data_IF_742087506063
#
_entry.id   IF_742087506063
#
_cell.length_a   1.000
_cell.length_b   1.000
_cell.length_c   1.000
_cell.angle_alpha   90.00
_cell.angle_beta   90.00
_cell.angle_gamma   90.00
#
_symmetry.space_group_name_H-M   'P 1'
#
loop_
_entity.id
_entity.type
_entity.pdbx_description
1 polymer ?
#
# COMPACT_ATOMS: atom_id res chain seq x y z
N UNK A 1 52.28 2.51 -31.40
CA UNK A 1 52.03 0.94 -31.12
C UNK A 1 50.42 0.95 -30.84
N UNK A 2 49.66 0.85 -31.83
CA UNK A 2 48.23 0.74 -31.28
C UNK A 2 47.50 -0.61 -30.83
N UNK A 3 47.02 -0.51 -30.15
CA UNK A 3 46.54 -2.01 -29.43
C UNK A 3 45.77 -2.66 -29.41
N UNK A 4 45.43 -2.70 -30.24
CA UNK A 4 43.78 -3.33 -31.04
C UNK A 4 42.99 -3.92 -29.95
N UNK A 5 42.29 -3.58 -28.87
CA UNK A 5 41.39 -4.65 -28.37
C UNK A 5 40.41 -5.56 -28.78
N UNK A 6 40.88 -6.65 -28.60
CA UNK A 6 39.92 -7.70 -29.19
C UNK A 6 38.14 -7.47 -29.00
N UNK A 7 37.61 -8.03 -30.12
CA UNK A 7 36.52 -8.00 -30.49
C UNK A 7 35.32 -9.00 -29.51
N UNK A 8 36.65 -10.05 -28.92
CA UNK A 8 35.97 -11.29 -28.44
C UNK A 8 35.71 -10.83 -26.81
N UNK A 9 37.15 -9.60 -26.21
CA UNK A 9 36.96 -9.47 -25.03
C UNK A 9 35.94 -8.56 -25.20
N UNK A 10 35.48 -7.30 -25.52
CA UNK A 10 34.46 -6.51 -25.54
C UNK A 10 33.19 -7.40 -25.45
N UNK A 11 32.96 -8.02 -26.52
CA UNK A 11 31.67 -8.59 -26.28
C UNK A 11 31.51 -9.61 -25.11
N UNK A 12 32.24 -10.64 -24.59
CA UNK A 12 32.43 -10.58 -23.22
C UNK A 12 32.56 -9.92 -22.25
N UNK A 13 32.68 -8.71 -21.87
CA UNK A 13 32.51 -7.36 -21.42
C UNK A 13 30.61 -7.10 -21.18
N UNK A 14 30.80 -7.05 -22.57
CA UNK A 14 28.90 -6.62 -22.43
C UNK A 14 28.28 -7.90 -22.02
N UNK A 15 28.12 -9.28 -22.32
CA UNK A 15 27.73 -10.59 -21.74
C UNK A 15 27.59 -10.58 -19.92
N UNK A 16 28.77 -10.17 -19.70
CA UNK A 16 28.62 -9.72 -18.45
C UNK A 16 28.38 -8.74 -17.90
N UNK A 17 27.89 -7.68 -17.85
CA UNK A 17 26.96 -6.33 -18.00
C UNK A 17 25.56 -6.65 -17.94
N UNK A 18 24.90 -7.81 -19.30
CA UNK A 18 24.28 -7.75 -19.57
C UNK A 18 23.59 -8.81 -18.37
N UNK A 19 24.23 -9.76 -17.75
CA UNK A 19 23.84 -10.79 -17.11
C UNK A 19 23.47 -11.08 -15.39
N UNK A 20 23.77 -9.42 -15.49
CA UNK A 20 24.15 -9.36 -13.63
C UNK A 20 22.25 -8.84 -14.03
N UNK A 21 21.73 -9.95 -13.53
CA UNK A 21 20.38 -10.12 -13.06
C UNK A 21 20.28 -9.12 -11.82
N UNK A 22 19.61 -7.88 -12.33
CA UNK A 22 19.05 -7.13 -10.81
C UNK A 22 18.20 -9.03 -10.34
N UNK A 23 18.84 -9.62 -9.25
CA UNK A 23 17.75 -10.14 -8.87
C UNK A 23 16.63 -9.17 -7.86
N UNK A 24 15.13 -9.58 -8.25
CA UNK A 24 14.23 -8.75 -7.55
C UNK A 24 14.30 -8.53 -5.59
N UNK A 25 15.05 -9.28 -5.32
CA UNK A 25 15.59 -9.59 -4.17
C UNK A 25 16.52 -8.22 -3.79
N UNK A 26 17.02 -7.98 -4.41
CA UNK A 26 17.91 -6.53 -4.32
C UNK A 26 17.25 -5.08 -4.06
N UNK A 27 15.63 -5.02 -4.50
CA UNK A 27 14.88 -4.16 -4.14
C UNK A 27 14.06 -4.20 -3.03
N UNK A 28 14.41 -5.15 -2.26
CA UNK A 28 13.68 -5.72 -0.85
C UNK A 28 14.56 -5.49 0.30
N UNK A 29 15.38 -4.35 0.29
CA UNK A 29 16.19 -3.96 1.68
C UNK A 29 15.45 -2.89 2.04
N UNK A 30 14.71 -3.29 3.41
CA UNK A 30 14.52 -2.38 4.80
C UNK A 30 14.46 -1.08 4.78
N UNK A 31 13.17 -0.74 4.46
CA UNK A 31 12.61 0.28 4.37
C UNK A 31 10.98 0.41 3.90
N UNK A 32 10.50 -0.31 4.75
CA UNK A 32 8.51 -0.21 3.91
C UNK A 32 7.99 0.68 4.22
N UNK A 33 7.93 1.32 3.21
CA UNK A 33 7.10 2.70 2.79
C UNK A 33 5.62 2.49 3.46
N UNK A 34 5.10 3.64 4.01
CA UNK A 34 4.07 3.17 4.58
C UNK A 34 3.20 3.84 3.14
N UNK A 35 1.81 3.38 3.36
CA UNK A 35 1.19 4.13 2.41
C UNK A 35 0.78 5.56 2.57
N UNK A 36 0.89 5.85 3.91
CA UNK A 36 0.25 7.07 4.63
C UNK A 36 2.05 8.09 4.02
N UNK A 37 3.20 7.40 4.36
CA UNK A 37 4.01 8.35 3.70
C UNK A 37 4.17 8.27 2.11
N UNK A 38 3.96 7.94 1.58
CA UNK A 38 4.09 7.73 0.12
C UNK A 38 3.23 8.62 -0.47
N UNK A 39 1.94 9.24 0.40
CA UNK A 39 1.19 10.08 -0.04
C UNK A 39 1.22 11.08 0.89
N UNK A 40 2.18 11.75 1.80
CA UNK A 40 2.65 12.31 2.04
C UNK A 40 3.99 13.11 1.32
N UNK A 41 5.10 12.09 0.74
CA UNK A 41 6.17 12.00 0.03
C UNK A 41 5.52 12.52 -1.32
N UNK A 42 4.08 12.05 -1.86
CA UNK A 42 3.60 12.83 -3.02
C UNK A 42 2.82 14.20 -3.43
N UNK A 43 2.47 14.26 -1.95
CA UNK A 43 1.96 16.20 -1.91
C UNK A 43 3.48 16.91 -1.48
N UNK A 44 4.30 16.47 -0.78
CA UNK A 44 5.86 17.13 -1.07
C UNK A 44 6.04 17.45 -2.73
N UNK A 45 6.06 16.15 -3.44
CA UNK A 45 7.38 16.06 -4.51
C UNK A 45 5.97 17.40 -5.54
N UNK A 46 4.85 17.27 -5.50
CA UNK A 46 3.60 18.16 -6.38
C UNK A 46 4.14 19.43 -6.11
N UNK A 47 4.28 19.66 -4.99
CA UNK A 47 4.52 21.39 -4.48
C UNK A 47 5.96 21.78 -4.91
N UNK A 48 7.09 20.61 -4.90
CA UNK A 48 8.21 20.85 -5.59
C UNK A 48 8.40 21.36 -6.94
N UNK A 49 7.45 20.07 -7.60
CA UNK A 49 7.34 20.48 -8.95
C UNK A 49 6.54 21.94 -9.52
N UNK A 50 5.79 22.10 -8.91
CA UNK A 50 5.05 23.78 -9.16
C UNK A 50 5.85 24.32 -9.03
N UNK A 51 6.67 24.35 -7.86
CA UNK A 51 7.75 25.73 -7.61
C UNK A 51 8.89 25.30 -8.40
N UNK A 52 9.52 24.54 -8.96
CA UNK A 52 10.77 24.20 -9.88
C UNK A 52 9.87 24.60 -11.55
N UNK A 53 8.90 24.05 -11.39
CA UNK A 53 8.79 24.07 -13.29
C UNK A 53 8.39 25.93 -13.82
N UNK A 54 7.92 26.80 -12.11
CA UNK A 54 8.01 28.40 -12.28
C UNK A 54 9.17 28.72 -12.54
N UNK A 55 10.40 27.99 -12.54
CA UNK A 55 11.56 28.15 -12.90
C UNK A 55 12.86 28.31 -11.44
N UNK A 56 11.99 28.06 -10.31
CA UNK A 56 12.57 28.38 -8.80
C UNK A 56 13.62 26.94 -9.03
N UNK A 57 14.95 27.68 -8.75
CA UNK A 57 15.87 26.62 -8.23
C UNK A 57 15.85 25.50 -7.25
N UNK A 58 15.79 24.12 -6.87
CA UNK A 58 15.26 23.28 -6.06
C UNK A 58 15.55 23.49 -4.76
N UNK A 59 16.66 23.82 -4.40
CA UNK A 59 17.22 24.28 -3.12
C UNK A 59 16.35 25.36 -2.94
N UNK A 60 16.19 26.76 -3.63
CA UNK A 60 14.68 27.60 -2.85
C UNK A 60 13.73 27.11 -2.89
N UNK A 61 13.02 26.05 -3.68
CA UNK A 61 11.49 25.61 -3.75
C UNK A 61 11.60 25.07 -2.04
N UNK A 62 12.50 23.98 -1.90
CA UNK A 62 12.55 23.60 -0.58
C UNK A 62 12.14 24.30 0.62
N UNK A 63 13.32 25.44 0.26
CA UNK A 63 13.54 26.54 1.69
C UNK A 63 12.40 27.09 1.76
N UNK A 64 11.30 27.36 0.43
CA UNK A 64 9.96 28.08 0.32
C UNK A 64 9.09 26.97 1.09
N UNK A 65 9.48 26.00 0.93
CA UNK A 65 7.91 25.15 1.15
C UNK A 65 8.36 24.67 2.93
N UNK A 66 9.30 24.88 3.33
CA UNK A 66 9.36 24.94 4.87
C UNK A 66 8.69 25.44 5.61
N UNK A 67 8.70 27.13 5.05
CA UNK A 67 7.91 27.85 5.70
C UNK A 67 6.38 27.84 5.47
N UNK A 68 6.27 27.45 4.36
CA UNK A 68 4.52 27.31 3.79
C UNK A 68 4.06 26.00 4.72
N UNK A 69 4.07 25.37 5.01
CA UNK A 69 3.59 24.03 5.76
C UNK A 69 3.42 23.78 7.13
N UNK A 70 2.39 23.79 7.41
CA UNK A 70 1.92 23.79 8.90
C UNK A 70 1.51 22.40 9.05
N UNK A 71 1.71 21.27 8.76
CA UNK A 71 1.84 19.76 9.20
C UNK A 71 2.95 20.15 9.78
N UNK A 72 3.07 19.00 10.87
CA UNK A 72 4.45 18.85 11.63
C UNK A 72 5.23 17.90 10.99
N UNK A 73 4.31 17.00 10.69
CA UNK A 73 5.43 15.35 9.51
C UNK A 73 5.51 16.33 8.06
N UNK A 74 5.38 16.90 7.57
CA UNK A 74 5.39 17.08 6.73
C UNK A 74 6.58 18.27 6.13
N UNK A 75 6.26 19.08 7.60
CA UNK A 75 7.43 20.16 7.92
C UNK A 75 9.04 19.25 8.28
N UNK A 76 8.78 18.42 9.28
CA UNK A 76 9.60 17.71 9.69
C UNK A 76 10.84 16.98 7.98
N UNK A 77 10.33 16.56 7.47
CA UNK A 77 10.02 15.92 6.44
C UNK A 77 10.95 16.80 5.17
N UNK A 78 10.51 18.30 5.58
CA UNK A 78 10.90 19.55 4.18
C UNK A 78 12.02 19.63 5.26
N UNK A 79 12.18 20.00 6.48
CA UNK A 79 13.33 20.44 6.98
C UNK A 79 14.30 19.93 6.79
N UNK A 80 14.73 18.80 7.43
CA UNK A 80 15.65 17.30 6.61
C UNK A 80 15.73 17.28 5.03
N UNK A 81 15.16 17.10 4.56
CA UNK A 81 15.54 17.65 2.83
C UNK A 81 15.79 18.90 2.78
N UNK A 82 15.81 19.93 3.19
CA UNK A 82 16.45 21.53 3.20
C UNK A 82 18.09 21.27 3.47
N UNK A 83 18.41 20.73 4.58
CA UNK A 83 19.51 20.31 5.53
C UNK A 83 20.42 19.72 4.48
N UNK A 84 19.54 18.61 3.96
CA UNK A 84 20.95 17.65 3.41
C UNK A 84 21.18 18.42 2.02
N UNK A 85 20.12 18.99 1.31
CA UNK A 85 20.92 19.84 0.18
C UNK A 85 21.70 21.30 0.65
N UNK A 86 21.61 21.84 1.73
CA UNK A 86 22.45 23.01 2.33
C UNK A 86 23.92 21.95 2.72
N UNK A 87 23.93 20.73 2.81
CA UNK A 87 24.88 20.28 2.99
C UNK A 87 25.26 19.85 1.92
N UNK A 88 25.48 20.52 0.57
CA UNK A 88 25.53 20.01 -0.94
C UNK A 88 25.19 18.77 -1.33
N UNK A 89 24.56 17.81 -0.68
CA UNK A 89 23.81 16.78 -1.21
C UNK A 89 22.58 16.70 -1.98
N UNK A 90 22.42 16.25 -3.63
CA UNK A 90 21.51 15.79 -4.21
C UNK A 90 20.38 15.73 -3.91
N UNK A 91 18.83 16.22 -4.92
CA UNK A 91 17.62 16.00 -4.62
C UNK A 91 17.19 14.55 -3.96
N UNK A 92 17.41 13.59 -5.00
CA UNK A 92 17.56 11.96 -5.00
C UNK A 92 18.23 11.75 -4.00
N UNK A 93 19.76 12.00 -3.38
CA UNK A 93 20.71 11.46 -2.16
C UNK A 93 19.51 11.65 -0.65
N UNK A 94 18.85 13.09 -0.56
CA UNK A 94 17.96 13.92 0.51
C UNK A 94 17.25 12.74 0.83
N UNK A 95 16.20 12.56 -0.50
CA UNK A 95 15.11 11.93 -0.47
C UNK A 95 15.36 10.33 -0.06
N UNK A 96 16.53 9.69 -0.59
CA UNK A 96 17.06 8.09 -0.54
C UNK A 96 17.18 7.95 1.42
N UNK A 97 17.49 9.36 1.97
CA UNK A 97 17.60 8.96 2.76
C UNK A 97 16.04 8.74 3.73
N UNK A 98 15.23 9.04 3.01
CA UNK A 98 14.01 9.17 3.90
C UNK A 98 12.56 8.27 3.47
N UNK A 99 13.42 6.51 3.70
CA UNK A 99 12.86 5.45 2.95
C UNK A 99 11.09 5.42 3.34
N UNK A 100 10.97 5.89 4.47
CA UNK A 100 9.54 6.08 4.91
C UNK A 100 8.55 6.17 3.95
N UNK A 101 9.01 8.10 3.03
CA UNK A 101 8.50 8.34 2.19
C UNK A 101 8.24 8.38 0.94
N UNK A 102 9.63 7.72 0.14
CA UNK A 102 10.15 7.65 -1.14
C UNK A 102 10.83 6.36 -1.34
N UNK A 103 10.22 5.74 -1.98
CA UNK A 103 10.63 4.43 -2.76
C UNK A 103 11.91 4.68 -3.29
N UNK A 104 12.94 3.64 -2.87
CA UNK A 104 14.41 3.30 -3.85
C UNK A 104 14.03 3.73 -5.40
N UNK A 105 12.81 3.28 -6.14
CA UNK A 105 12.97 3.66 -7.46
C UNK A 105 12.97 4.68 -7.87
N UNK A 106 11.73 5.32 -6.98
CA UNK A 106 11.28 7.15 -7.17
C UNK A 106 12.82 7.69 -7.20
N UNK A 107 13.62 7.45 -6.52
CA UNK A 107 15.22 7.93 -5.76
C UNK A 107 16.03 8.26 -6.86
N UNK A 108 16.05 7.02 -7.57
CA UNK A 108 16.92 6.41 -8.87
C UNK A 108 16.37 7.08 -9.88
N UNK A 109 14.82 7.64 -10.48
CA UNK A 109 14.43 8.32 -11.37
C UNK A 109 14.75 10.08 -11.25
N UNK A 110 14.54 9.89 -10.28
CA UNK A 110 14.69 11.79 -9.70
C UNK A 110 16.33 11.70 -10.06
N UNK A 111 17.50 11.02 -9.48
CA UNK A 111 18.89 11.06 -9.73
C UNK A 111 18.93 11.15 -11.53
N UNK A 112 18.36 10.28 -11.88
CA UNK A 112 18.67 10.33 -13.43
C UNK A 112 18.09 11.59 -14.33
N UNK A 113 17.29 12.05 -13.55
CA UNK A 113 16.91 13.23 -13.67
C UNK A 113 17.45 14.63 -13.36
N UNK A 114 18.14 14.47 -12.02
CA UNK A 114 19.26 15.76 -11.51
C UNK A 114 20.65 16.14 -12.64
N UNK A 115 20.95 14.31 -13.12
CA UNK A 115 22.16 14.38 -14.07
C UNK A 115 22.04 14.61 -15.52
N UNK A 116 20.83 14.98 -15.65
CA UNK A 116 20.60 15.06 -17.29
C UNK A 116 19.95 16.84 -17.42
N UNK A 117 19.76 17.26 -15.92
CA UNK A 117 19.29 18.66 -16.00
C UNK A 117 17.41 18.77 -16.51
N UNK A 118 17.08 17.77 -16.45
CA UNK A 118 15.98 17.33 -17.13
C UNK A 118 14.60 16.91 -15.75
N UNK A 119 15.05 17.67 -14.60
CA UNK A 119 14.25 17.22 -13.21
C UNK A 119 12.55 17.45 -13.39
N UNK A 120 12.00 18.72 -13.83
CA UNK A 120 10.56 19.08 -13.84
C UNK A 120 10.15 17.96 -15.04
N UNK A 121 10.70 17.59 -16.21
CA UNK A 121 9.60 16.51 -16.77
C UNK A 121 9.60 14.96 -15.81
N UNK A 122 10.84 14.88 -15.37
CA UNK A 122 11.10 14.01 -14.51
C UNK A 122 9.80 13.76 -13.24
N UNK A 123 9.79 14.63 -12.74
CA UNK A 123 8.82 14.69 -11.70
C UNK A 123 7.76 14.37 -11.98
N UNK A 124 7.10 15.46 -12.71
CA UNK A 124 6.17 15.16 -13.35
C UNK A 124 5.66 13.60 -13.67
N UNK A 125 6.13 12.96 -14.44
CA UNK A 125 6.26 11.75 -14.96
C UNK A 125 5.81 10.59 -13.27
N UNK A 126 6.95 11.38 -12.35
CA UNK A 126 6.84 10.43 -10.76
C UNK A 126 5.59 10.99 -10.14
N UNK A 127 4.76 12.22 -10.29
CA UNK A 127 3.60 12.28 -10.01
C UNK A 127 2.48 11.79 -10.38
N UNK A 128 2.46 12.11 -11.69
CA UNK A 128 1.16 10.96 -12.68
C UNK A 128 1.38 9.46 -11.86
N UNK A 129 2.95 8.91 -11.74
CA UNK A 129 2.70 7.40 -11.85
C UNK A 129 2.21 7.37 -10.76
N UNK A 130 2.69 8.18 -9.34
CA UNK A 130 2.18 7.76 -8.22
C UNK A 130 0.78 8.09 -7.56
N UNK A 131 0.13 9.12 -8.23
CA UNK A 131 -1.33 9.46 -8.46
C UNK A 131 -1.98 8.03 -8.90
N UNK A 132 -1.98 7.39 -9.83
CA UNK A 132 -1.82 6.30 -10.69
C UNK A 132 -1.93 5.27 -9.91
N UNK A 133 -1.13 5.13 -9.12
CA UNK A 133 -0.80 3.69 -7.88
C UNK A 133 -1.67 4.61 -7.21
N UNK A 134 -2.01 5.46 -6.36
CA UNK A 134 -2.74 5.51 -5.52
C UNK A 134 -3.83 5.35 -6.01
N UNK A 135 -4.91 5.74 -7.20
CA UNK A 135 -6.10 5.66 -7.22
C UNK A 135 -6.64 4.21 -7.67
N UNK A 136 -5.72 3.35 -8.34
CA UNK A 136 -5.68 1.91 -8.52
C UNK A 136 -6.19 1.08 -7.22
N UNK A 137 -5.00 1.48 -5.99
CA UNK A 137 -5.17 1.13 -4.72
C UNK A 137 -6.01 1.56 -4.15
N UNK A 138 -6.79 2.55 -4.47
CA UNK A 138 -8.20 3.22 -3.56
C UNK A 138 -9.66 2.93 -4.55
N UNK A 139 -9.46 2.39 -5.93
CA UNK A 139 -10.04 1.18 -6.60
C UNK A 139 -10.20 0.15 -5.96
N UNK A 140 -9.44 -0.71 -6.03
CA UNK A 140 -9.03 -2.17 -5.37
C UNK A 140 -10.15 -2.20 -3.81
N UNK A 141 -9.66 -0.95 -3.05
CA UNK A 141 -10.32 -1.22 -1.97
C UNK A 141 -11.56 -0.81 -1.73
N UNK A 142 -12.31 -0.14 -2.86
CA UNK A 142 -13.50 -0.16 -2.35
C UNK A 142 -14.53 -0.91 -3.75
N UNK A 143 -13.63 -1.66 -4.18
CA UNK A 143 -14.03 -2.82 -5.24
C UNK A 143 -14.09 -4.07 -4.21
N UNK A 144 -13.72 -4.13 -3.20
CA UNK A 144 -13.81 -5.43 -2.31
C UNK A 144 -15.05 -4.87 -1.30
N UNK A 145 -15.88 -3.79 -1.38
CA UNK A 145 -16.59 -3.69 -0.28
C UNK A 145 -17.97 -4.65 -1.03
N UNK A 146 -18.12 -4.41 -2.17
CA UNK A 146 -19.64 -4.90 -2.43
C UNK A 146 -19.04 -6.81 -2.01
N UNK A 147 -18.51 -7.54 -2.29
CA UNK A 147 -18.24 -8.84 -2.40
C UNK A 147 -18.28 -9.10 -0.55
N UNK A 148 -17.30 -7.75 0.07
CA UNK A 148 -17.63 -8.44 1.60
C UNK A 148 -18.71 -8.11 2.19
N UNK A 149 -19.76 -7.42 1.58
CA UNK A 149 -21.08 -7.41 2.06
C UNK A 149 -22.26 -8.59 1.86
N UNK A 150 -22.10 -8.90 0.53
CA UNK A 150 -23.04 -9.81 -0.17
C UNK A 150 -22.34 -11.02 1.26
N UNK A 151 -20.93 -11.47 1.44
CA UNK A 151 -20.86 -12.32 2.14
C UNK A 151 -21.33 -12.43 3.46
N UNK A 152 -20.86 -11.14 4.22
CA UNK A 152 -22.01 -10.62 5.23
C UNK A 152 -23.47 -11.27 5.11
N UNK A 153 -24.50 -10.72 4.53
CA UNK A 153 -25.17 -10.47 4.10
C UNK A 153 -25.68 -12.67 4.47
N UNK A 154 -24.78 -13.17 3.15
CA UNK A 154 -25.36 -14.57 3.41
C UNK A 154 -25.05 -15.44 4.62
N UNK A 155 -23.93 -15.37 5.23
CA UNK A 155 -23.42 -15.61 6.48
C UNK A 155 -24.89 -15.60 7.71
N UNK A 156 -25.41 -14.28 7.64
CA UNK A 156 -26.16 -14.00 8.56
C UNK A 156 -27.54 -14.27 8.22
N UNK A 157 -28.12 -14.76 6.84
CA UNK A 157 -28.83 -15.74 6.35
C UNK A 157 -28.76 -17.07 7.12
N UNK A 158 -27.22 -17.82 6.82
CA UNK A 158 -27.11 -19.40 7.32
C UNK A 158 -27.18 -19.02 8.54
N UNK A 159 -26.57 -18.42 9.35
CA UNK A 159 -26.60 -18.12 10.88
C UNK A 159 -28.84 -18.53 11.48
N UNK A 160 -29.46 -17.10 11.11
CA UNK A 160 -30.55 -17.39 11.08
C UNK A 160 -31.17 -18.17 10.73
N UNK A 161 -31.00 -19.29 9.40
CA UNK A 161 -31.50 -20.65 9.46
C UNK A 161 -31.28 -21.11 10.17
N UNK A 162 -29.94 -21.48 10.87
CA UNK A 162 -29.50 -22.23 11.62
C UNK A 162 -30.11 -22.20 13.28
N UNK A 163 -30.33 -21.61 13.75
CA UNK A 163 -30.17 -20.75 14.95
C UNK A 163 -32.27 -20.63 14.89
N UNK A 164 -33.09 -20.80 14.25
CA UNK A 164 -34.21 -20.33 14.14
C UNK A 164 -35.21 -21.22 13.28
N UNK A 165 -34.86 -21.85 11.96
CA UNK A 165 -35.48 -22.45 11.45
C UNK A 165 -34.85 -24.06 11.69
N UNK A 166 -34.35 -24.39 12.10
CA UNK A 166 -33.51 -25.98 12.40
C UNK A 166 -34.32 -26.31 13.56
N UNK A 167 -34.25 -25.54 14.90
CA UNK A 167 -34.76 -25.97 15.65
C UNK A 167 -36.19 -26.52 15.84
N UNK A 168 -37.13 -25.20 14.81
CA UNK A 168 -38.30 -25.43 15.01
C UNK A 168 -39.12 -26.87 13.63
N UNK A 169 -37.93 -27.04 13.18
CA UNK A 169 -38.01 -28.33 12.67
C UNK A 169 -37.71 -29.41 13.47
N UNK A 170 -37.17 -29.54 14.17
CA UNK A 170 -36.81 -30.72 14.98
C UNK A 170 -38.00 -30.60 16.39
N UNK A 171 -38.49 -29.67 16.91
CA UNK A 171 -39.58 -30.22 17.54
C UNK A 171 -41.16 -30.62 16.81
N UNK A 172 -40.85 -30.40 15.52
CA UNK A 172 -41.97 -30.59 14.68
C UNK A 172 -41.39 -32.44 14.22
N UNK A 173 -40.44 -33.04 13.94
CA UNK A 173 -40.06 -34.40 13.94
C UNK A 173 -39.97 -34.96 15.24
N UNK A 174 -39.77 -34.49 16.08
CA UNK A 174 -39.96 -35.22 17.47
C UNK A 174 -41.82 -35.52 18.03
N UNK A 175 -42.11 -34.60 17.46
CA UNK A 175 -43.49 -34.68 17.83
C UNK A 175 -44.35 -36.12 16.84
N UNK A 176 -44.08 -36.52 15.18
CA UNK A 176 -43.88 -37.01 14.31
C UNK A 176 -43.34 -38.14 15.18
N UNK A 177 -42.53 -38.94 15.86
CA UNK A 177 -42.43 -40.30 16.42
C UNK A 177 -41.42 -40.64 15.20
N UNK A 178 -40.48 -39.84 14.08
CA UNK A 178 -39.37 -39.82 13.02
C UNK A 178 -37.87 -40.24 13.70
N UNK A 179 -37.64 -41.04 13.26
CA UNK A 179 -36.13 -41.71 14.04
C UNK A 179 -35.42 -40.31 13.09
N UNK A 180 -34.69 -39.59 13.97
CA UNK A 180 -33.58 -38.52 13.46
C UNK A 180 -32.46 -39.31 12.79
N UNK A 181 -31.67 -39.24 11.80
CA UNK A 181 -31.54 -39.36 10.83
C UNK A 181 -29.88 -39.30 11.52
N UNK A 182 -28.92 -39.70 11.35
CA UNK A 182 -27.10 -39.18 11.65
C UNK A 182 -26.99 -38.13 11.75
N UNK A 183 -27.07 -37.73 10.15
CA UNK A 183 -26.58 -36.79 9.33
C UNK A 183 -27.78 -35.41 10.04
N UNK A 184 -28.79 -35.76 10.41
CA UNK A 184 -29.38 -34.40 10.95
C UNK A 184 -29.15 -33.99 12.58
N UNK A 185 -28.55 -35.36 13.26
CA UNK A 185 -27.55 -35.06 14.27
C UNK A 185 -26.69 -34.55 14.49
N UNK A 186 -25.46 -34.98 13.23
CA UNK A 186 -24.58 -34.32 13.00
C UNK A 186 -24.66 -32.60 12.87
N UNK A 187 -25.50 -32.22 11.72
CA UNK A 187 -26.05 -30.75 11.71
C UNK A 187 -26.35 -30.06 13.33
N UNK A 188 -27.52 -30.94 14.55
CA UNK A 188 -28.10 -30.45 15.14
C UNK A 188 -26.85 -30.15 16.01
N UNK A 189 -25.55 -31.21 16.45
CA UNK A 189 -24.26 -31.22 16.99
C UNK A 189 -23.33 -29.79 16.51
N UNK A 190 -23.54 -29.71 15.48
CA UNK A 190 -22.76 -28.89 14.39
C UNK A 190 -23.49 -27.42 14.57
N UNK A 191 -24.62 -27.57 14.86
CA UNK A 191 -25.48 -25.92 15.28
C UNK A 191 -25.23 -25.91 16.79
N UNK A 192 -25.54 -26.76 17.51
CA UNK A 192 -25.08 -26.21 19.31
C UNK A 192 -24.10 -26.12 19.36
N UNK A 193 -23.09 -26.11 18.37
CA UNK A 193 -21.32 -26.05 18.32
C UNK A 193 -21.16 -24.43 18.41
N UNK A 194 -22.00 -24.37 17.31
CA UNK A 194 -21.96 -23.12 16.54
C UNK A 194 -22.84 -21.71 17.34
N UNK A 195 -24.67 -22.48 18.01
CA UNK A 195 -24.59 -21.80 19.05
C UNK A 195 -23.96 -21.13 20.05
N UNK A 196 -22.96 -21.86 20.82
CA UNK A 196 -22.20 -21.84 21.89
C UNK A 196 -20.62 -20.78 21.57
N UNK A 197 -20.48 -20.80 20.13
CA UNK A 197 -19.29 -20.18 19.19
C UNK A 197 -20.13 -19.11 18.88
N UNK A 198 -21.12 -19.09 18.57
CA UNK A 198 -22.03 -17.70 17.94
C UNK A 198 -21.89 -16.07 18.48
N UNK A 199 -21.83 -15.66 19.65
CA UNK A 199 -21.70 -15.22 20.26
C UNK A 199 -20.17 -14.77 19.75
N UNK A 200 -19.11 -15.48 20.19
CA UNK A 200 -17.85 -15.44 19.40
C UNK A 200 -17.73 -14.93 17.95
N UNK A 201 -18.06 -15.69 17.03
CA UNK A 201 -18.30 -16.02 15.54
C UNK A 201 -19.26 -14.08 15.44
N UNK A 202 -20.34 -14.00 16.30
CA UNK A 202 -21.01 -12.42 16.12
C UNK A 202 -20.04 -11.11 16.11
N UNK A 203 -18.80 -11.17 17.66
CA UNK A 203 -17.45 -10.91 18.13
C UNK A 203 -16.49 -10.74 16.79
N UNK A 204 -16.20 -11.57 16.03
CA UNK A 204 -15.15 -11.63 15.67
C UNK A 204 -15.66 -10.87 14.16
N UNK A 205 -17.16 -11.08 13.93
CA UNK A 205 -17.24 -10.32 12.45
C UNK A 205 -17.34 -9.07 12.94
N UNK A 206 -18.34 -8.57 14.04
CA UNK A 206 -18.21 -7.03 14.54
C UNK A 206 -16.40 -6.54 14.52
N UNK A 207 -15.64 -7.40 14.93
CA UNK A 207 -13.94 -7.05 15.33
C UNK A 207 -13.42 -6.71 14.31
N UNK A 208 -14.36 -7.70 12.72
CA UNK A 208 -13.54 -7.82 11.30
C UNK A 208 -14.21 -6.30 11.19
N UNK A 209 -15.02 -6.22 10.59
CA UNK A 209 -16.19 -4.64 10.24
C UNK A 209 -15.41 -3.57 10.88
N UNK A 210 -15.25 -3.83 12.57
CA UNK A 210 -14.34 -2.34 12.90
C UNK A 210 -12.95 -2.56 13.00
N UNK A 211 -12.68 -3.21 12.95
CA UNK A 211 -11.30 -3.24 12.00
C UNK A 211 -11.19 -2.78 10.61
N UNK A 212 -11.91 -3.12 9.98
CA UNK A 212 -11.85 -2.76 8.40
C UNK A 212 -12.40 -1.21 8.19
N UNK A 213 -13.06 -1.18 9.09
CA UNK A 213 -13.60 0.58 9.49
C UNK A 213 -12.55 1.34 10.08
N UNK A 214 -12.01 0.97 10.94
CA UNK A 214 -10.50 1.51 11.90
C UNK A 214 -9.31 1.66 10.96
N UNK A 215 -9.24 0.74 9.81
CA UNK A 215 -8.21 0.95 9.05
C UNK A 215 -8.58 1.95 7.54
N UNK A 216 -9.79 1.91 7.91
CA UNK A 216 -10.19 3.32 6.54
C UNK A 216 -10.06 4.47 7.39
N UNK A 217 -9.98 4.44 9.03
CA UNK A 217 -9.71 5.75 9.55
C UNK A 217 -8.67 5.88 9.85
N UNK A 218 -7.66 4.93 9.80
CA UNK A 218 -6.07 5.28 10.40
C UNK A 218 -5.81 6.17 8.94
N UNK A 219 -6.31 5.51 7.86
CA UNK A 219 -5.46 5.83 6.62
C UNK A 219 -5.73 6.82 6.25
N UNK A 220 -7.44 7.99 6.86
CA UNK A 220 -7.49 9.10 6.10
C UNK A 220 -7.56 10.27 6.87
N UNK A 221 -7.53 10.23 7.95
CA UNK A 221 -7.92 11.49 9.28
C UNK A 221 -6.71 11.57 9.89
N UNK A 222 -5.58 12.40 8.95
CA UNK A 222 -4.85 13.15 10.14
C UNK A 222 -3.68 13.76 8.87
#
# INVERSE_FOLDING_TARGET
ASKKMNLAQWMKGMKKASSTKLTDKDFSTKGSTTAKGESIGLNILKRLYELHKSGMPIGDAVRILQNRLSDREQKALVVGIWRDLSEGLTLAKALSRRTRFFTPSVCHVIQAGEATGHLAPILAKIIQYLEEKQAIRKKMLSSMAYPAFVTIVALLVVVLFLTVLLPQIEGMLERLGGEITWSAQLLIDGSSWMLNLGPFFILVLIALIFSLGQWKRTQIGK
#
